data_IF_786234781696
#
_entry.id   IF_786234781696
#
_cell.length_a   1.000
_cell.length_b   1.000
_cell.length_c   1.000
_cell.angle_alpha   90.00
_cell.angle_beta   90.00
_cell.angle_gamma   90.00
#
_symmetry.space_group_name_H-M   'P 1'
#
loop_
_entity.id
_entity.type
_entity.pdbx_description
1 polymer ?
#
# COMPACT_ATOMS: atom_id res chain seq x y z
N UNK A 1 -67.19 -6.86 -5.37
CA UNK A 1 -65.51 -5.63 -5.64
C UNK A 1 -64.76 -6.79 -4.11
N UNK A 2 -64.09 -7.33 -4.48
CA UNK A 2 -63.07 -8.10 -4.04
C UNK A 2 -61.82 -7.26 -3.59
N UNK A 3 -61.43 -6.76 -2.46
CA UNK A 3 -60.08 -6.14 -2.24
C UNK A 3 -58.90 -7.00 -1.66
N UNK A 4 -58.43 -7.15 -2.64
CA UNK A 4 -57.08 -8.49 -2.78
C UNK A 4 -56.31 -7.36 -2.18
N UNK A 5 -55.85 -7.24 -0.78
CA UNK A 5 -54.86 -6.89 -0.05
C UNK A 5 -53.38 -7.20 -0.27
N UNK A 6 -52.38 -6.51 -0.83
CA UNK A 6 -51.59 -7.07 -1.08
C UNK A 6 -50.25 -7.52 0.16
N UNK A 7 -49.96 -8.33 -0.10
CA UNK A 7 -49.38 -8.80 1.30
C UNK A 7 -47.99 -7.77 1.80
N UNK A 8 -47.94 -7.53 2.95
CA UNK A 8 -46.97 -6.73 3.93
C UNK A 8 -45.57 -7.03 3.42
N UNK A 9 -44.17 -6.15 3.17
CA UNK A 9 -42.75 -6.65 3.00
C UNK A 9 -42.78 -7.08 4.31
N UNK A 10 -41.87 -8.24 4.28
CA UNK A 10 -41.37 -8.98 5.40
C UNK A 10 -40.23 -8.02 5.97
N UNK A 11 -40.49 -7.43 7.13
CA UNK A 11 -39.39 -6.87 8.09
C UNK A 11 -38.70 -7.82 8.59
N UNK A 12 -38.25 -9.15 8.43
CA UNK A 12 -36.93 -9.85 8.74
C UNK A 12 -36.26 -10.24 7.46
N UNK A 13 -36.49 -9.63 6.28
CA UNK A 13 -35.47 -9.55 5.04
C UNK A 13 -34.48 -8.78 5.98
N UNK A 14 -33.19 -10.23 7.06
CA UNK A 14 -31.74 -10.40 7.21
C UNK A 14 -30.72 -9.42 6.41
N UNK A 15 -30.37 -8.23 6.34
CA UNK A 15 -29.58 -7.98 5.30
C UNK A 15 -28.43 -8.81 6.24
N UNK A 16 -27.74 -9.29 4.57
CA UNK A 16 -26.54 -10.36 5.05
C UNK A 16 -25.64 -9.73 5.35
N UNK A 17 -25.05 -9.97 6.47
CA UNK A 17 -24.25 -9.59 7.10
C UNK A 17 -22.87 -10.62 6.31
N UNK A 18 -21.76 -9.41 6.50
CA UNK A 18 -21.12 -10.30 5.27
C UNK A 18 -19.92 -11.47 5.97
N UNK A 19 -19.78 -12.51 5.85
CA UNK A 19 -18.67 -13.31 6.56
C UNK A 19 -17.71 -12.47 7.29
N UNK A 20 -17.16 -12.57 8.18
CA UNK A 20 -16.03 -12.32 9.19
C UNK A 20 -14.76 -12.52 8.71
N UNK A 21 -14.63 -13.66 7.66
CA UNK A 21 -14.09 -14.81 7.11
C UNK A 21 -13.68 -13.94 5.42
N UNK A 22 -15.45 -13.83 4.92
CA UNK A 22 -14.89 -12.73 3.83
C UNK A 22 -14.42 -11.52 3.50
N UNK A 23 -14.48 -10.33 4.98
CA UNK A 23 -14.11 -9.43 5.21
C UNK A 23 -12.47 -9.68 5.73
N UNK A 24 -12.07 -10.41 6.16
CA UNK A 24 -10.87 -10.27 6.30
C UNK A 24 -9.89 -10.92 5.34
N UNK A 25 -10.34 -12.05 4.28
CA UNK A 25 -9.78 -12.21 2.62
C UNK A 25 -9.93 -10.60 2.03
N UNK A 26 -10.85 -9.69 2.16
CA UNK A 26 -11.05 -8.91 0.76
C UNK A 26 -9.91 -8.04 1.68
N UNK A 27 -9.71 -8.13 2.99
CA UNK A 27 -9.19 -6.68 3.50
C UNK A 27 -7.03 -7.23 3.21
N UNK A 28 -7.13 -9.12 3.50
CA UNK A 28 -5.95 -9.05 2.65
C UNK A 28 -5.40 -8.93 1.43
N UNK A 29 -6.51 -9.54 0.43
CA UNK A 29 -6.22 -9.21 -0.52
C UNK A 29 -6.03 -7.83 -1.36
N UNK A 30 -6.53 -6.78 -0.80
CA UNK A 30 -6.36 -5.70 -0.92
C UNK A 30 -4.98 -4.92 -0.24
N UNK A 31 -4.11 -5.54 0.68
CA UNK A 31 -2.96 -5.67 1.24
C UNK A 31 -2.16 -6.15 0.02
N UNK A 32 -2.51 -7.45 -0.14
CA UNK A 32 -1.74 -7.94 -1.26
C UNK A 32 -1.41 -7.25 -2.63
N UNK A 33 -2.60 -6.69 -3.00
CA UNK A 33 -2.87 -5.85 -4.19
C UNK A 33 -2.09 -4.47 -4.45
N UNK A 34 -2.05 -4.20 -3.27
CA UNK A 34 -0.79 -2.53 -2.85
C UNK A 34 0.14 -3.02 -3.13
N UNK A 35 0.33 -3.85 -2.33
CA UNK A 35 1.90 -4.29 -2.08
C UNK A 35 2.73 -4.24 -3.58
N UNK A 36 1.32 -5.41 -4.16
CA UNK A 36 2.49 -6.05 -5.83
C UNK A 36 2.56 -4.98 -6.73
N UNK A 37 1.52 -3.39 -6.71
CA UNK A 37 1.54 -2.48 -7.44
C UNK A 37 2.57 -1.60 -7.14
N UNK A 38 3.03 -1.66 -6.06
CA UNK A 38 4.28 -0.75 -5.93
C UNK A 38 5.87 -1.77 -5.64
N UNK A 39 5.41 -3.26 -5.51
CA UNK A 39 7.05 -3.66 -5.97
C UNK A 39 7.19 -3.35 -7.29
N UNK A 40 6.12 -3.79 -8.35
CA UNK A 40 6.40 -2.83 -9.96
C UNK A 40 6.18 -2.01 -10.23
N UNK A 41 5.70 -1.04 -9.64
CA UNK A 41 6.17 0.80 -10.02
C UNK A 41 7.87 0.69 -9.48
N UNK A 42 8.08 0.51 -8.27
CA UNK A 42 9.42 0.19 -7.86
C UNK A 42 10.70 -0.28 -9.31
N UNK A 43 10.43 -1.91 -9.54
CA UNK A 43 11.28 -2.15 -9.93
C UNK A 43 11.20 -2.14 -11.65
N UNK A 44 9.74 -1.40 -12.55
CA UNK A 44 10.05 -0.76 -13.69
C UNK A 44 11.29 0.28 -13.51
N UNK A 45 11.36 1.05 -12.89
CA UNK A 45 12.43 1.97 -12.69
C UNK A 45 14.14 1.92 -13.13
N UNK A 46 14.00 2.54 -14.33
CA UNK A 46 15.47 2.83 -14.52
C UNK A 46 16.53 2.51 -13.68
N UNK A 47 17.52 2.42 -13.47
CA UNK A 47 18.68 2.16 -12.45
C UNK A 47 18.26 1.11 -10.85
N UNK A 48 16.90 -0.10 -10.95
CA UNK A 48 16.56 -0.49 -9.96
C UNK A 48 16.57 -2.28 -10.49
N UNK A 49 17.42 -2.37 -11.94
CA UNK A 49 17.68 -3.86 -12.38
C UNK A 49 16.38 -4.55 -12.40
N UNK A 50 15.26 -4.34 -12.36
CA UNK A 50 14.22 -5.03 -11.88
C UNK A 50 13.67 -5.45 -11.13
N UNK A 51 14.10 -4.63 -10.14
CA UNK A 51 14.04 -4.92 -8.76
C UNK A 51 13.47 -4.33 -7.25
N UNK A 52 13.04 -4.63 -6.36
CA UNK A 52 12.86 -3.81 -5.22
C UNK A 52 13.66 -4.54 -4.46
N UNK A 53 14.90 -3.56 -3.90
CA UNK A 53 15.78 -4.36 -2.88
C UNK A 53 15.51 -3.97 -1.81
N UNK A 54 15.49 -4.56 -0.82
CA UNK A 54 15.19 -4.69 0.72
C UNK A 54 14.04 -4.88 1.11
N UNK A 55 13.24 -5.65 2.36
CA UNK A 55 12.07 -5.30 2.53
C UNK A 55 11.89 -4.05 3.07
N UNK A 56 13.46 -3.54 4.31
CA UNK A 56 13.09 -2.19 4.82
C UNK A 56 12.13 -1.16 3.95
N UNK A 57 13.11 -1.52 2.51
CA UNK A 57 12.95 0.11 1.03
C UNK A 57 11.15 -0.20 0.99
N UNK A 58 10.62 -1.82 0.95
CA UNK A 58 9.17 -2.24 1.06
C UNK A 58 8.54 -1.49 2.11
N UNK A 59 8.53 -1.54 2.99
CA UNK A 59 7.93 -1.23 4.13
C UNK A 59 7.82 0.42 4.26
N UNK A 60 8.99 1.73 4.04
CA UNK A 60 8.84 2.60 4.41
C UNK A 60 8.30 2.93 3.13
N UNK A 61 8.08 2.78 1.76
CA UNK A 61 7.82 3.32 0.56
C UNK A 61 6.12 2.96 0.95
N UNK A 62 5.76 1.65 1.07
CA UNK A 62 4.17 1.19 1.74
C UNK A 62 3.90 2.14 2.89
N UNK A 63 4.36 2.44 3.80
CA UNK A 63 3.88 3.97 4.51
C UNK A 63 3.91 4.84 3.36
N UNK A 64 4.52 5.55 2.92
CA UNK A 64 4.36 6.53 2.23
C UNK A 64 2.92 6.72 1.46
N UNK A 65 3.13 5.29 0.65
CA UNK A 65 1.75 5.01 0.00
C UNK A 65 0.43 4.97 1.08
N UNK A 66 0.17 4.50 1.94
CA UNK A 66 -0.53 4.62 3.09
C UNK A 66 -0.83 6.21 3.27
N UNK A 67 0.05 6.44 3.68
CA UNK A 67 0.03 8.00 4.03
C UNK A 67 0.62 9.02 2.98
N UNK A 68 -0.09 9.14 1.88
CA UNK A 68 0.39 10.45 1.01
C UNK A 68 0.70 11.48 0.68
N UNK A 69 -0.51 11.66 1.68
CA UNK A 69 -0.26 13.63 2.10
C UNK A 69 0.95 13.80 3.02
N UNK A 70 2.13 12.66 3.35
CA UNK A 70 2.41 12.67 4.16
C UNK A 70 4.01 12.57 3.45
N UNK A 71 3.67 12.39 1.76
CA UNK A 71 5.09 11.45 1.16
C UNK A 71 5.98 12.99 0.70
N UNK A 72 5.49 13.74 0.16
CA UNK A 72 6.33 15.24 -0.26
C UNK A 72 6.97 15.74 1.23
N UNK A 73 6.80 15.82 2.26
CA UNK A 73 7.74 16.17 3.83
C UNK A 73 9.12 15.19 3.62
N UNK A 74 9.13 13.99 2.84
CA UNK A 74 10.01 12.69 3.03
C UNK A 74 10.82 12.81 1.93
N UNK A 75 10.29 12.63 0.61
CA UNK A 75 10.44 12.44 -0.68
C UNK A 75 10.95 14.15 -1.34
N UNK A 76 12.06 14.70 -1.41
CA UNK A 76 12.49 15.85 -2.08
C UNK A 76 11.91 15.75 -3.48
N UNK A 77 11.96 15.03 -4.08
CA UNK A 77 11.95 15.35 -5.72
C UNK A 77 10.29 14.90 -6.04
N UNK A 78 9.36 14.74 -5.13
CA UNK A 78 7.58 14.69 -5.32
C UNK A 78 6.95 16.09 -4.65
N UNK A 79 6.87 16.69 -5.35
CA UNK A 79 5.68 18.11 -5.88
C UNK A 79 4.30 17.88 -4.84
N UNK A 80 4.51 18.28 -3.67
CA UNK A 80 3.27 18.18 -3.48
C UNK A 80 1.97 18.42 -3.69
N UNK A 81 1.79 18.84 -4.72
CA UNK A 81 0.57 18.81 -5.79
C UNK A 81 0.92 18.06 -7.27
N UNK A 82 1.64 17.07 -6.78
CA UNK A 82 1.50 15.81 -8.04
C UNK A 82 0.46 15.14 -8.02
N UNK A 83 -0.38 15.47 -8.92
CA UNK A 83 -1.72 14.83 -9.52
C UNK A 83 -2.12 13.39 -9.42
N UNK A 84 -0.91 12.76 -9.19
CA UNK A 84 -0.40 10.61 -9.26
C UNK A 84 -0.89 10.54 -7.88
N UNK A 85 -0.59 11.85 -7.03
CA UNK A 85 -0.76 11.76 -5.67
C UNK A 85 -2.42 11.28 -5.48
N UNK A 86 -3.15 11.63 -6.14
CA UNK A 86 -4.75 12.39 -5.82
C UNK A 86 -4.71 12.37 -4.68
N UNK A 87 -4.61 13.47 -3.71
CA UNK A 87 -4.66 14.04 -2.59
C UNK A 87 -6.48 14.77 -2.53
N UNK A 88 -7.07 14.39 -1.91
CA UNK A 88 -8.35 15.05 -1.53
C UNK A 88 -8.20 16.39 -0.19
N UNK A 89 -9.28 17.03 -0.36
CA UNK A 89 -8.82 18.04 0.53
C UNK A 89 -8.80 17.52 2.21
N UNK A 90 -9.58 16.27 1.88
CA UNK A 90 -9.43 15.61 3.72
C UNK A 90 -8.09 15.24 3.57
N UNK A 91 -7.62 14.26 2.71
CA UNK A 91 -6.24 13.70 3.31
C UNK A 91 -5.18 15.25 3.45
N UNK A 92 -5.24 16.13 2.87
CA UNK A 92 -4.47 17.31 2.91
C UNK A 92 -4.68 17.91 4.76
N UNK A 93 -5.93 18.00 5.16
CA UNK A 93 -6.40 18.21 6.47
C UNK A 93 -5.95 17.54 7.47
N UNK A 94 -5.79 16.13 7.10
CA UNK A 94 -6.16 15.41 8.01
C UNK A 94 -5.05 13.76 7.52
N UNK A 95 -3.59 14.11 7.80
CA UNK A 95 -2.95 13.40 7.01
C UNK A 95 -2.16 11.70 7.26
N UNK A 96 -2.95 11.82 8.71
CA UNK A 96 -3.23 10.14 9.61
C UNK A 96 -3.96 9.30 9.56
N UNK A 97 -5.57 10.41 8.54
CA UNK A 97 -6.58 9.74 8.51
C UNK A 97 -6.74 9.17 7.50
N UNK A 98 -6.10 7.75 7.73
CA UNK A 98 -6.52 7.05 6.18
C UNK A 98 -6.77 5.65 6.34
N UNK A 99 -7.32 4.70 5.25
CA UNK A 99 -8.10 3.52 5.22
C UNK A 99 -7.35 2.47 5.61
N UNK A 100 -6.07 2.40 5.81
CA UNK A 100 -5.45 1.29 5.76
C UNK A 100 -4.01 1.76 6.81
N UNK A 101 -4.42 1.83 8.38
CA UNK A 101 -2.87 2.87 9.01
C UNK A 101 -2.11 1.50 9.66
N UNK A 102 -0.82 1.57 9.42
CA UNK A 102 0.48 1.02 10.12
C UNK A 102 0.50 1.55 11.29
N UNK A 103 1.08 -0.12 12.00
CA UNK A 103 1.50 -0.27 13.58
C UNK A 103 2.57 0.24 13.90
N UNK A 104 3.53 1.31 14.66
CA UNK A 104 4.62 1.66 14.90
C UNK A 104 5.39 0.99 16.05
N UNK A 105 6.28 0.57 14.93
CA UNK A 105 7.83 -0.62 15.45
C UNK A 105 8.65 -0.20 15.65
N UNK A 106 10.06 -0.52 16.87
CA UNK A 106 11.28 0.01 16.92
C UNK A 106 11.50 0.67 15.65
N UNK A 107 11.80 0.06 14.75
CA UNK A 107 12.38 0.82 13.68
C UNK A 107 11.41 1.13 12.50
N UNK A 108 10.51 1.68 12.96
CA UNK A 108 9.23 2.54 12.16
C UNK A 108 8.26 1.93 12.08
N UNK A 109 7.50 2.46 10.77
CA UNK A 109 6.09 2.08 10.28
C UNK A 109 6.41 0.79 9.86
N UNK A 110 5.96 -0.15 10.33
CA UNK A 110 6.31 -1.70 9.97
C UNK A 110 4.96 -2.72 10.28
N UNK A 111 4.88 -3.87 9.57
CA UNK A 111 3.76 -4.51 9.13
C UNK A 111 4.45 -5.87 9.32
N UNK A 112 3.77 -6.70 10.56
CA UNK A 112 4.44 -7.81 10.56
C UNK A 112 3.55 -8.94 9.30
N UNK A 113 2.81 -8.61 9.03
CA UNK A 113 2.04 -9.12 7.75
C UNK A 113 2.59 -9.03 6.47
N UNK A 114 3.63 -8.10 6.81
CA UNK A 114 4.39 -8.27 5.48
C UNK A 114 4.74 -9.63 4.71
N UNK A 115 6.13 -10.72 5.79
CA UNK A 115 6.01 -11.70 5.23
C UNK A 115 5.07 -12.71 4.93
N UNK A 116 3.93 -12.71 5.42
CA UNK A 116 2.67 -13.58 4.89
C UNK A 116 2.14 -12.94 3.31
N UNK A 117 1.97 -11.57 3.22
CA UNK A 117 1.37 -10.90 1.94
C UNK A 117 2.46 -11.26 0.89
N UNK A 118 3.77 -11.33 1.30
CA UNK A 118 4.68 -11.84 0.13
C UNK A 118 4.86 -12.96 0.17
N UNK A 119 4.62 -14.03 1.22
CA UNK A 119 4.45 -15.68 0.90
C UNK A 119 3.39 -16.15 -0.26
N UNK A 120 2.43 -14.93 0.04
CA UNK A 120 1.02 -15.35 -0.62
C UNK A 120 0.86 -15.07 -2.22
N UNK A 121 2.03 -13.50 -2.72
CA UNK A 121 2.04 -13.27 -3.85
C UNK A 121 3.27 -14.01 -4.29
N UNK A 122 4.13 -14.87 -3.54
CA UNK A 122 5.16 -15.90 -3.95
C UNK A 122 4.58 -16.86 -4.39
N UNK A 123 3.70 -17.28 -3.51
CA UNK A 123 3.29 -19.02 -4.11
C UNK A 123 2.13 -18.70 -5.04
N UNK A 124 1.71 -17.72 -5.42
CA UNK A 124 0.73 -17.25 -6.75
C UNK A 124 1.39 -16.96 -8.28
N UNK A 125 2.66 -17.15 -7.71
CA UNK A 125 3.39 -16.95 -9.14
C UNK A 125 3.77 -15.44 -9.63
N UNK A 126 3.23 -14.50 -8.76
CA UNK A 126 3.11 -13.07 -9.11
C UNK A 126 4.35 -12.20 -8.44
N UNK A 127 5.54 -12.58 -7.55
CA UNK A 127 6.53 -12.60 -6.91
C UNK A 127 7.20 -12.95 -6.99
N UNK A 128 8.72 -12.94 -7.00
CA UNK A 128 9.88 -14.13 -6.49
C UNK A 128 10.66 -13.19 -6.18
N UNK A 129 11.51 -14.06 -5.25
CA UNK A 129 13.06 -13.33 -4.64
C UNK A 129 13.13 -13.45 -5.44
N UNK A 130 14.80 -12.83 -5.13
CA UNK A 130 15.83 -12.29 -6.03
C UNK A 130 17.30 -11.76 -4.97
N UNK A 131 17.93 -11.87 -5.69
CA UNK A 131 19.37 -11.47 -4.25
C UNK A 131 19.38 -9.68 -4.83
N UNK A 132 19.28 -9.21 -3.67
CA UNK A 132 19.49 -7.98 -3.35
C UNK A 132 21.31 -7.59 -3.07
N UNK A 133 21.53 -6.27 -2.90
CA UNK A 133 22.58 -5.95 -2.69
C UNK A 133 23.11 -5.92 -1.13
N UNK A 134 24.28 -6.64 -1.45
CA UNK A 134 25.67 -6.91 -0.05
C UNK A 134 24.34 -8.23 0.75
N UNK A 135 23.88 -9.08 -0.09
CA UNK A 135 23.57 -10.47 0.40
C UNK A 135 22.00 -10.40 0.77
N UNK A 136 21.61 -8.81 0.41
CA UNK A 136 19.70 -8.42 1.09
C UNK A 136 18.89 -9.57 0.56
N UNK A 137 17.61 -9.53 0.93
CA UNK A 137 16.59 -10.19 -0.44
C UNK A 137 16.31 -9.08 -0.92
N UNK A 138 16.08 -9.03 -2.25
CA UNK A 138 14.72 -8.21 -3.31
C UNK A 138 13.94 -8.73 -3.69
N UNK A 139 12.72 -8.15 -4.48
CA UNK A 139 11.44 -8.80 -4.59
C UNK A 139 11.35 -8.46 -5.94
N UNK A 140 11.17 -9.15 -7.46
CA UNK A 140 10.70 -9.04 -8.45
C UNK A 140 9.10 -9.27 -8.73
N UNK A 141 8.15 -8.25 -9.65
CA UNK A 141 7.16 -8.66 -10.10
C UNK A 141 7.41 -10.37 -11.22
N UNK A 142 7.40 -10.85 -10.97
CA UNK A 142 7.29 -11.82 -12.38
C UNK A 142 6.67 -10.93 -13.70
N UNK A 143 6.14 -11.95 -14.96
CA UNK A 143 5.87 -11.43 -15.87
C UNK A 143 4.23 -11.65 -15.15
N UNK A 144 3.72 -12.77 -14.88
CA UNK A 144 2.21 -12.23 -14.50
C UNK A 144 1.72 -11.68 -13.58
N UNK A 145 2.89 -10.88 -12.56
CA UNK A 145 2.39 -10.02 -11.72
C UNK A 145 2.51 -8.84 -12.03
N UNK A 146 3.37 -8.58 -13.54
CA UNK A 146 3.06 -7.47 -13.95
C UNK A 146 2.13 -7.11 -15.61
N UNK A 147 1.01 -8.13 -15.86
CA UNK A 147 0.16 -8.31 -16.31
C UNK A 147 -0.91 -8.32 -15.44
N UNK A 148 -0.91 -8.97 -14.18
CA UNK A 148 -2.01 -8.14 -13.17
C UNK A 148 -2.20 -7.00 -13.12
N UNK A 149 -0.44 -6.19 -12.59
CA UNK A 149 -0.56 -4.59 -12.40
C UNK A 149 -1.47 -3.96 -13.76
N UNK A 150 -0.75 -4.41 -14.47
CA UNK A 150 -0.98 -3.60 -15.99
C UNK A 150 -2.92 -3.78 -15.65
N UNK A 151 -3.84 -4.30 -16.02
CA UNK A 151 -5.18 -5.00 -16.04
C UNK A 151 -5.71 -3.97 -14.45
N UNK A 152 -5.05 -4.63 -13.07
CA UNK A 152 -5.73 -3.52 -12.08
C UNK A 152 -5.20 -1.67 -12.44
N UNK A 153 -4.32 -1.60 -12.73
CA UNK A 153 -3.97 -0.29 -13.29
C UNK A 153 -4.97 0.22 -14.29
N UNK A 154 -5.69 0.06 -14.95
CA UNK A 154 -6.74 0.22 -15.82
C UNK A 154 -8.05 0.37 -14.95
N UNK A 155 -7.97 -0.53 -13.96
CA UNK A 155 -10.02 -0.60 -13.42
C UNK A 155 -10.00 0.89 -12.47
N UNK A 156 -10.96 1.11 -12.29
CA UNK A 156 -11.70 2.41 -11.53
C UNK A 156 -11.04 2.02 -9.45
N UNK A 157 -10.86 1.16 -9.29
CA UNK A 157 -10.86 0.75 -8.06
C UNK A 157 -9.24 0.58 -7.36
N UNK A 158 -8.22 0.29 -8.93
CA UNK A 158 -6.87 0.41 -8.20
C UNK A 158 -6.02 1.43 -9.05
N UNK A 159 -6.77 2.48 -10.14
CA UNK A 159 -6.03 3.55 -10.68
C UNK A 159 -5.40 4.43 -10.07
N UNK A 160 -6.15 4.31 -8.78
CA UNK A 160 -5.70 5.48 -7.72
C UNK A 160 -4.44 4.97 -7.28
N UNK A 161 -4.55 3.82 -6.51
CA UNK A 161 -2.88 3.28 -5.84
C UNK A 161 -2.25 2.90 -6.87
N UNK A 162 -2.57 2.52 -7.98
CA UNK A 162 -1.25 2.00 -8.95
C UNK A 162 -0.56 3.89 -9.38
N UNK A 163 -1.47 5.00 -9.44
CA UNK A 163 -0.77 6.30 -10.18
C UNK A 163 -0.23 6.41 -8.95
N UNK A 164 -0.72 6.53 -7.45
CA UNK A 164 0.54 6.70 -6.15
C UNK A 164 1.66 5.97 -6.09
N UNK A 165 1.04 4.94 -6.71
CA UNK A 165 2.55 3.94 -6.28
C UNK A 165 3.80 4.21 -7.59
N UNK A 166 3.42 5.01 -8.86
CA UNK A 166 4.10 5.30 -9.65
C UNK A 166 5.39 6.61 -9.15
N UNK A 167 3.95 7.61 -8.78
CA UNK A 167 4.94 9.05 -7.86
C UNK A 167 5.63 8.87 -6.97
N UNK A 168 4.85 7.90 -5.76
CA UNK A 168 6.09 7.57 -5.04
C UNK A 168 7.26 6.42 -5.02
N UNK A 169 7.45 5.66 -6.17
CA UNK A 169 8.46 5.05 -6.95
C UNK A 169 8.91 6.25 -7.39
N UNK A 170 8.65 6.93 -8.48
CA UNK A 170 10.04 7.80 -8.97
C UNK A 170 10.72 8.87 -8.45
N UNK A 171 9.86 9.46 -7.21
CA UNK A 171 10.40 10.23 -6.45
C UNK A 171 11.03 9.68 -5.23
N UNK A 172 11.56 8.08 -5.45
CA UNK A 172 12.26 7.35 -4.27
C UNK A 172 12.92 6.81 -4.81
N UNK A 173 13.22 7.49 -6.24
CA UNK A 173 14.43 6.70 -7.37
C UNK A 173 16.06 6.67 -6.45
N UNK A 174 16.96 5.99 -6.59
CA UNK A 174 18.20 6.36 -6.18
C UNK A 174 18.13 6.21 -4.15
N UNK A 175 17.31 6.54 -4.07
CA UNK A 175 17.46 6.22 -2.21
C UNK A 175 17.22 4.81 -1.32
N UNK A 176 17.65 4.24 -0.54
CA UNK A 176 18.23 3.34 0.03
C UNK A 176 16.74 2.91 1.37
N UNK A 177 17.08 1.57 1.65
CA UNK A 177 15.82 1.58 2.76
C UNK A 177 16.43 2.08 3.81
N UNK A 178 17.49 2.50 3.68
CA UNK A 178 18.31 3.44 5.05
C UNK A 178 17.97 4.78 5.20
N UNK A 179 18.27 5.14 3.64
CA UNK A 179 17.80 6.56 3.37
C UNK A 179 16.98 7.02 3.64
N UNK A 180 15.53 6.27 3.25
CA UNK A 180 13.96 6.51 3.71
C UNK A 180 13.68 6.39 5.32
N UNK A 181 14.54 5.05 5.38
CA UNK A 181 13.85 5.19 7.23
C UNK A 181 14.53 6.53 7.80
N UNK A 182 15.71 6.77 7.59
CA UNK A 182 16.29 8.44 8.18
C UNK A 182 15.89 9.66 7.55
N UNK A 183 15.23 9.60 6.53
CA UNK A 183 14.36 10.73 6.05
C UNK A 183 13.09 10.87 7.28
N UNK A 184 12.48 9.81 6.91
CA UNK A 184 11.27 9.73 7.73
C UNK A 184 11.24 10.14 9.38
N UNK A 185 12.26 9.46 9.70
CA UNK A 185 12.83 9.86 11.46
C UNK A 185 13.35 11.35 11.54
N UNK A 186 13.49 11.44 10.60
CA UNK A 186 14.13 13.10 10.70
C UNK A 186 12.98 14.13 10.54
N UNK A 187 12.34 14.15 9.45
CA UNK A 187 11.31 15.17 9.14
C UNK A 187 9.97 14.53 9.01
N UNK A 188 9.67 13.35 10.07
CA UNK A 188 8.50 13.12 10.31
C UNK A 188 8.60 12.91 12.07
N UNK A 189 9.50 13.70 12.60
CA UNK A 189 9.86 12.98 13.99
C UNK A 189 8.85 13.33 15.15
N UNK A 190 7.85 13.89 14.95
CA UNK A 190 6.84 14.18 16.01
C UNK A 190 5.88 13.26 15.89
N UNK A 191 5.70 13.25 14.64
CA UNK A 191 4.63 11.78 14.13
C UNK A 191 5.32 10.35 14.33
N UNK A 192 6.63 10.38 14.52
CA UNK A 192 7.37 9.32 14.80
C UNK A 192 8.51 9.49 16.25
N UNK A 193 7.43 10.01 17.31
CA UNK A 193 7.45 10.20 18.43
C UNK A 193 6.20 9.71 19.67
N UNK A 194 6.57 8.41 19.29
CA UNK A 194 5.10 8.07 20.11
C UNK A 194 5.36 6.26 20.68
N UNK A 195 4.35 5.99 21.32
CA UNK A 195 4.96 4.47 21.63
C UNK A 195 4.60 3.71 20.78
N UNK A 196 5.64 2.68 20.97
CA UNK A 196 5.46 1.40 20.02
C UNK A 196 4.60 0.20 20.04
N UNK A 197 3.65 -0.21 19.12
CA UNK A 197 2.90 -1.50 19.09
C UNK A 197 1.66 -0.35 19.11
N UNK A 198 1.94 1.22 18.55
CA UNK A 198 0.43 1.60 18.47
C UNK A 198 0.10 2.33 16.90
N UNK A 199 -1.56 2.33 16.60
CA UNK A 199 -1.76 2.92 15.33
C UNK A 199 -1.35 4.54 14.80
N UNK A 200 -0.81 4.62 14.27
CA UNK A 200 -0.09 5.66 13.31
C UNK A 200 -1.55 6.39 13.22
N UNK A 201 -2.21 7.30 13.89
CA UNK A 201 -3.14 8.38 13.66
C UNK A 201 -3.09 10.03 13.77
#
# INVERSE_FOLDING_TARGET
MNNEAAPEPNKYARTPQPDKYALLREDLAYHQARVLLLITAVSALRGHQGKLDGLTKLAKLDFLLRYPALAHLVLDDLDPNDRRLNLTRRDLAEPTSVEAPMIRYKFGPWDDRYYPMIGALVGRGLVRYARGRRGSVALVSTPAGKRLTAEMSSSNEWRIMASRSRAIADASAGLTGSNLKDLIYQRLAGLMDRPHRQVIR
#
